data_IF_082552281637
#
_entry.id   IF_082552281637
#
_cell.length_a   1.000
_cell.length_b   1.000
_cell.length_c   1.000
_cell.angle_alpha   90.00
_cell.angle_beta   90.00
_cell.angle_gamma   90.00
#
_symmetry.space_group_name_H-M   'P 1'
#
loop_
_entity.id
_entity.type
_entity.pdbx_description
1 polymer ?
#
# COMPACT_ATOMS: atom_id res chain seq x y z
N UNK A 1 8.47 -22.04 44.37
CA UNK A 1 9.13 -20.65 45.09
C UNK A 1 7.91 -20.35 45.84
N UNK A 2 7.01 -21.32 45.69
CA UNK A 2 5.01 -20.77 47.24
C UNK A 2 5.38 -21.81 48.38
N UNK A 3 7.25 -22.20 49.08
CA UNK A 3 7.54 -22.33 50.45
C UNK A 3 8.25 -21.59 51.34
N UNK A 4 8.83 -20.93 50.23
CA UNK A 4 9.38 -19.35 50.74
C UNK A 4 8.65 -18.24 51.92
N UNK A 5 7.24 -18.13 51.22
CA UNK A 5 6.40 -17.21 51.41
C UNK A 5 5.78 -16.97 52.74
N UNK A 6 5.55 -18.97 53.02
CA UNK A 6 5.04 -19.18 54.25
C UNK A 6 6.30 -19.17 55.76
N UNK A 7 7.15 -19.55 55.27
CA UNK A 7 8.47 -19.28 56.49
C UNK A 7 8.41 -17.76 56.60
N UNK A 8 9.07 -17.02 55.78
CA UNK A 8 8.88 -15.50 56.09
C UNK A 8 7.50 -14.86 56.63
N UNK A 9 6.26 -14.99 56.51
CA UNK A 9 5.46 -15.12 56.98
C UNK A 9 4.85 -15.18 58.31
N UNK A 10 5.57 -16.55 58.67
CA UNK A 10 5.45 -17.44 59.97
C UNK A 10 6.87 -16.34 61.43
N UNK A 11 7.37 -16.32 60.24
CA UNK A 11 8.50 -15.73 61.29
C UNK A 11 8.14 -13.81 61.22
N UNK A 12 7.82 -13.63 60.42
CA UNK A 12 7.58 -12.21 60.81
C UNK A 12 5.89 -11.65 61.81
N UNK A 13 4.62 -12.81 61.71
CA UNK A 13 4.02 -13.13 62.64
C UNK A 13 4.86 -13.28 64.54
N UNK A 14 5.65 -14.54 64.28
CA UNK A 14 6.26 -14.65 65.42
C UNK A 14 6.93 -13.64 66.18
N UNK A 15 7.28 -12.45 65.25
CA UNK A 15 8.07 -11.42 65.61
C UNK A 15 7.12 -10.44 66.25
N UNK A 16 5.91 -10.15 65.36
CA UNK A 16 5.31 -9.34 66.07
C UNK A 16 4.09 -9.81 67.26
N UNK A 17 4.19 -11.12 67.28
CA UNK A 17 3.82 -11.85 68.40
C UNK A 17 4.30 -11.69 69.76
N UNK A 18 5.86 -12.00 69.45
CA UNK A 18 7.13 -11.85 70.50
C UNK A 18 6.84 -9.79 71.13
N UNK A 19 7.02 -9.35 70.17
CA UNK A 19 7.48 -7.87 70.68
C UNK A 19 5.79 -7.47 70.99
N UNK A 20 4.28 -7.95 71.01
CA UNK A 20 3.21 -7.60 71.20
C UNK A 20 3.59 -8.08 72.86
N UNK A 21 4.17 -9.00 73.14
CA UNK A 21 3.88 -10.12 74.60
C UNK A 21 5.09 -8.97 74.87
N UNK A 22 5.78 -8.46 75.00
CA UNK A 22 6.82 -8.03 75.71
C UNK A 22 6.71 -6.91 75.83
N UNK A 23 5.64 -5.90 75.46
CA UNK A 23 5.42 -4.67 75.43
C UNK A 23 4.15 -5.20 76.41
N UNK A 24 3.19 -6.49 76.79
CA UNK A 24 2.09 -6.17 77.47
C UNK A 24 2.88 -6.78 78.64
N UNK A 25 3.50 -7.57 78.95
CA UNK A 25 4.48 -8.13 79.50
C UNK A 25 5.14 -6.31 80.73
N UNK A 26 5.87 -6.00 79.75
CA UNK A 26 6.63 -4.72 80.20
C UNK A 26 5.62 -3.60 80.90
N UNK A 27 4.09 -3.31 80.47
CA UNK A 27 3.00 -3.20 81.41
C UNK A 27 2.39 -3.79 82.54
N UNK A 28 2.50 -4.72 83.05
CA UNK A 28 2.45 -5.03 84.08
C UNK A 28 3.05 -5.14 85.11
N UNK A 29 4.94 -5.13 84.51
CA UNK A 29 5.92 -5.24 85.95
C UNK A 29 5.96 -4.01 86.52
N UNK A 30 5.16 -2.64 86.09
CA UNK A 30 5.88 -1.56 86.79
C UNK A 30 7.46 -1.45 87.02
N UNK A 31 8.46 -2.20 86.42
CA UNK A 31 9.71 -2.04 86.14
C UNK A 31 10.38 -1.44 85.58
N UNK A 32 10.97 -0.27 86.30
CA UNK A 32 11.83 0.62 85.27
C UNK A 32 12.71 0.12 84.27
N UNK A 33 12.76 0.28 82.80
CA UNK A 33 13.25 -0.84 81.85
C UNK A 33 14.55 -0.09 82.64
N UNK A 34 16.10 -0.21 82.42
CA UNK A 34 17.55 0.06 82.32
C UNK A 34 17.49 0.20 80.85
N UNK A 35 18.31 1.77 80.54
CA UNK A 35 18.38 2.52 79.55
C UNK A 35 19.51 1.16 78.40
N UNK A 36 19.59 0.53 78.62
CA UNK A 36 20.61 -0.56 78.56
C UNK A 36 20.05 -1.81 77.15
N UNK A 37 18.57 -1.70 77.76
CA UNK A 37 17.81 -2.63 76.80
C UNK A 37 17.26 -1.91 75.90
N UNK A 38 16.64 -0.48 76.17
CA UNK A 38 16.26 0.56 75.19
C UNK A 38 17.22 0.69 73.86
N UNK A 39 18.69 0.69 74.24
CA UNK A 39 19.54 1.17 73.34
C UNK A 39 20.30 -0.25 72.36
N UNK A 40 19.82 -1.32 73.39
CA UNK A 40 20.38 -2.56 72.69
C UNK A 40 19.67 -3.14 71.85
N UNK A 41 17.95 -2.95 72.06
CA UNK A 41 17.21 -3.83 71.05
C UNK A 41 16.31 -3.40 70.40
N UNK A 42 16.15 -2.10 70.92
CA UNK A 42 15.17 -1.28 69.93
C UNK A 42 15.73 -0.11 68.95
N UNK A 43 16.99 0.12 69.25
CA UNK A 43 17.86 1.24 68.32
C UNK A 43 18.01 0.20 66.62
N UNK A 44 18.46 -1.17 66.90
CA UNK A 44 18.15 -2.09 66.01
C UNK A 44 17.02 -2.34 64.98
N UNK A 45 16.11 -2.52 65.74
CA UNK A 45 14.32 -2.66 65.39
C UNK A 45 13.80 -1.78 64.49
N UNK A 46 14.33 -0.34 64.95
CA UNK A 46 13.83 1.11 64.06
C UNK A 46 14.91 1.20 63.41
N UNK A 47 16.00 0.78 62.87
CA UNK A 47 17.05 1.16 61.82
C UNK A 47 16.47 0.01 60.95
N UNK A 48 15.89 -1.37 61.35
CA UNK A 48 15.69 -2.35 60.84
C UNK A 48 14.44 -1.85 59.87
N UNK A 49 13.42 -1.41 60.22
CA UNK A 49 12.00 -0.85 59.96
C UNK A 49 12.27 0.02 58.84
N UNK A 50 12.91 1.22 59.48
CA UNK A 50 13.37 2.28 58.60
C UNK A 50 13.80 1.87 56.92
N UNK A 51 14.86 0.91 57.09
CA UNK A 51 15.45 0.20 55.92
C UNK A 51 14.69 -0.18 55.19
N UNK A 52 13.72 -1.41 55.49
CA UNK A 52 12.91 -1.94 55.01
C UNK A 52 11.25 -1.21 53.84
N UNK A 53 11.03 -0.15 55.31
CA UNK A 53 10.37 1.10 54.22
C UNK A 53 10.77 1.64 52.86
N UNK A 54 12.29 1.98 53.18
CA UNK A 54 13.18 2.78 52.25
C UNK A 54 13.06 1.87 50.94
N UNK A 55 13.30 0.75 51.12
CA UNK A 55 13.36 -0.28 50.07
C UNK A 55 12.11 -0.56 49.58
N UNK A 56 10.55 -0.45 50.37
CA UNK A 56 9.50 -1.12 49.77
C UNK A 56 8.91 0.09 48.84
N UNK A 57 9.36 1.35 49.21
CA UNK A 57 9.20 2.68 48.34
C UNK A 57 10.12 2.80 47.09
N UNK A 58 11.12 2.37 47.12
CA UNK A 58 11.75 1.84 45.53
C UNK A 58 11.11 1.00 44.95
N UNK A 59 10.40 -0.48 45.57
CA UNK A 59 9.80 -0.88 44.89
C UNK A 59 8.45 -0.72 44.05
N UNK A 60 7.46 -0.24 45.07
CA UNK A 60 6.56 0.39 44.84
C UNK A 60 6.68 1.33 43.46
N UNK A 61 7.56 2.32 44.10
CA UNK A 61 7.55 3.69 42.65
C UNK A 61 7.88 3.05 41.05
N UNK A 62 8.76 1.75 41.50
CA UNK A 62 9.33 0.82 40.39
C UNK A 62 7.87 0.36 39.24
N UNK A 63 7.29 -0.33 40.32
CA UNK A 63 5.83 -1.05 39.40
C UNK A 63 4.93 -0.31 39.19
N UNK A 64 5.04 1.04 39.99
CA UNK A 64 4.17 1.95 39.59
C UNK A 64 4.53 2.50 38.11
N UNK A 65 5.88 2.56 37.78
CA UNK A 65 5.96 3.58 36.83
C UNK A 65 5.83 2.66 35.49
N UNK A 66 6.49 0.73 35.84
CA UNK A 66 6.27 0.39 34.77
C UNK A 66 4.80 0.08 33.83
N UNK A 67 3.65 -0.18 35.01
CA UNK A 67 2.12 -0.05 34.43
C UNK A 67 1.87 1.61 33.78
N UNK A 68 2.60 2.39 34.31
CA UNK A 68 2.00 3.71 33.96
C UNK A 68 2.81 3.80 32.38
N UNK A 69 4.12 3.06 32.33
CA UNK A 69 5.15 3.07 30.99
C UNK A 69 4.07 1.97 30.02
N UNK A 70 3.66 1.11 30.65
CA UNK A 70 3.47 0.00 29.99
C UNK A 70 1.84 0.75 28.99
N UNK A 71 1.05 1.41 29.84
CA UNK A 71 -0.35 2.24 29.68
C UNK A 71 0.05 3.39 28.69
N UNK A 72 1.55 3.82 28.58
CA UNK A 72 1.53 4.72 27.39
C UNK A 72 2.79 4.23 26.04
N UNK A 73 2.92 3.33 26.41
CA UNK A 73 3.31 2.60 25.29
C UNK A 73 2.19 1.94 24.24
N UNK A 74 0.90 1.60 25.32
CA UNK A 74 -0.35 0.81 24.67
C UNK A 74 -0.95 1.92 23.55
N UNK A 75 -1.01 3.34 24.61
CA UNK A 75 -2.01 4.53 24.11
C UNK A 75 -1.33 4.79 22.69
N UNK A 76 0.25 5.00 23.07
CA UNK A 76 1.09 5.69 21.74
C UNK A 76 0.98 4.46 20.66
N UNK A 77 1.16 3.14 20.79
CA UNK A 77 0.88 2.21 19.83
C UNK A 77 -0.70 2.41 19.04
N UNK A 78 -1.63 2.49 20.00
CA UNK A 78 -2.97 2.41 19.22
C UNK A 78 -3.14 4.26 18.75
N UNK A 79 -2.45 5.33 18.72
CA UNK A 79 -2.80 6.14 18.33
C UNK A 79 -2.02 6.54 16.83
N UNK A 80 -1.46 5.52 17.00
CA UNK A 80 -0.03 5.25 16.20
C UNK A 80 -0.67 4.30 14.74
N UNK A 81 -1.99 3.44 15.12
CA UNK A 81 -2.65 2.93 14.08
C UNK A 81 -3.34 3.50 13.98
N UNK A 82 -4.34 4.58 14.77
CA UNK A 82 -4.70 5.50 14.40
C UNK A 82 -4.32 6.34 13.36
N UNK A 83 -3.38 6.88 13.68
CA UNK A 83 -2.48 8.16 12.34
C UNK A 83 -2.44 7.32 11.23
N UNK A 84 -1.73 5.74 11.11
CA UNK A 84 -1.32 5.38 10.05
C UNK A 84 -2.64 4.99 9.20
N UNK A 85 -4.28 4.40 9.83
CA UNK A 85 -4.97 4.78 9.57
C UNK A 85 -5.54 6.04 8.44
N UNK A 86 -5.52 7.07 8.64
CA UNK A 86 -5.98 8.17 8.28
C UNK A 86 -4.92 8.65 7.75
N UNK A 87 -3.33 8.26 7.57
CA UNK A 87 -2.84 8.60 6.08
C UNK A 87 -2.91 7.99 5.08
N UNK A 88 -3.48 6.41 5.61
CA UNK A 88 -4.10 5.73 4.45
C UNK A 88 -5.12 6.22 3.48
N UNK A 89 -5.89 6.55 4.43
CA UNK A 89 -7.48 7.16 3.59
C UNK A 89 -7.28 8.66 3.11
N UNK A 90 -6.34 9.29 3.83
CA UNK A 90 -5.57 10.71 2.85
C UNK A 90 -5.41 10.51 1.84
N UNK A 91 -4.37 9.50 1.48
CA UNK A 91 -3.52 8.42 0.28
C UNK A 91 -4.37 8.40 -0.39
N UNK A 92 -5.37 7.62 -0.57
CA UNK A 92 -6.12 7.05 -1.35
C UNK A 92 -7.40 7.86 -1.68
N UNK A 93 -8.01 9.08 -1.18
CA UNK A 93 -8.75 10.70 -1.91
C UNK A 93 -8.24 10.82 -2.02
N UNK A 94 -6.53 11.63 -1.97
CA UNK A 94 -5.47 12.12 -3.50
C UNK A 94 -5.37 12.01 -4.30
N UNK A 95 -5.21 10.06 -4.38
CA UNK A 95 -4.80 9.60 -5.61
C UNK A 95 -6.73 9.91 -6.51
N UNK A 96 -7.46 9.51 -5.70
CA UNK A 96 -8.96 9.73 -6.24
C UNK A 96 -9.12 11.35 -6.63
N UNK A 97 -8.60 11.81 -6.03
CA UNK A 97 -9.00 13.70 -6.81
C UNK A 97 -7.92 13.52 -8.25
N UNK A 98 -6.91 13.29 -7.70
CA UNK A 98 -5.50 12.90 -8.87
C UNK A 98 -6.61 12.82 -10.01
N UNK A 99 -6.85 11.55 -10.32
CA UNK A 99 -7.58 10.34 -11.35
C UNK A 99 -8.63 11.13 -11.54
N UNK A 100 -10.09 12.06 -10.91
CA UNK A 100 -10.83 12.88 -11.95
C UNK A 100 -10.21 13.99 -11.99
N UNK A 101 -9.28 14.54 -11.76
CA UNK A 101 -8.94 16.07 -12.00
C UNK A 101 -7.86 15.29 -13.67
N UNK A 102 -7.55 14.60 -13.52
CA UNK A 102 -6.78 14.26 -14.97
C UNK A 102 -7.98 13.70 -16.07
N UNK A 103 -9.16 12.73 -15.81
CA UNK A 103 -10.26 12.74 -16.30
C UNK A 103 -11.21 14.27 -16.73
N UNK A 104 -11.40 14.55 -15.99
CA UNK A 104 -11.99 15.93 -16.17
C UNK A 104 -10.95 16.84 -17.75
N UNK A 105 -9.58 17.03 -17.42
CA UNK A 105 -9.05 17.58 -18.23
C UNK A 105 -9.07 16.71 -19.40
N UNK A 106 -8.92 15.37 -19.33
CA UNK A 106 -9.31 14.65 -20.58
C UNK A 106 -10.81 15.05 -21.28
N UNK A 107 -11.27 14.91 -20.82
CA UNK A 107 -13.18 15.11 -21.13
C UNK A 107 -12.90 16.68 -21.61
N UNK A 108 -12.65 17.98 -21.21
CA UNK A 108 -12.21 19.06 -21.51
C UNK A 108 -11.45 19.39 -22.69
N UNK A 109 -10.44 18.53 -23.18
CA UNK A 109 -9.42 18.40 -24.22
C UNK A 109 -10.22 17.61 -25.49
N UNK A 110 -11.09 16.50 -24.89
CA UNK A 110 -11.92 15.71 -26.06
C UNK A 110 -13.33 15.58 -25.44
N UNK A 111 -13.89 16.69 -26.24
CA UNK A 111 -15.23 16.47 -26.15
C UNK A 111 -16.23 15.83 -26.41
N UNK A 112 -15.46 15.30 -27.88
CA UNK A 112 -16.26 14.04 -28.46
C UNK A 112 -16.04 12.79 -28.17
N UNK A 113 -15.48 12.61 -26.27
CA UNK A 113 -15.07 11.30 -25.98
C UNK A 113 -16.24 11.34 -25.49
N UNK A 114 -17.31 9.90 -25.11
CA UNK A 114 -17.87 9.34 -24.16
C UNK A 114 -17.29 8.50 -23.11
N UNK A 115 -17.56 8.80 -21.73
CA UNK A 115 -16.34 7.79 -20.63
C UNK A 115 -17.50 7.05 -20.21
N UNK A 116 -17.41 5.81 -20.15
CA UNK A 116 -17.48 5.24 -18.69
C UNK A 116 -16.30 4.63 -18.12
N UNK A 117 -16.84 5.08 -16.58
CA UNK A 117 -15.71 4.88 -15.38
C UNK A 117 -15.54 3.11 -15.16
N UNK A 118 -14.83 2.27 -14.78
CA UNK A 118 -14.52 1.17 -14.46
C UNK A 118 -13.54 0.24 -13.58
N UNK A 119 -13.92 -0.22 -12.66
CA UNK A 119 -12.69 -0.24 -11.73
C UNK A 119 -12.08 -1.86 -12.57
N UNK A 120 -11.08 -2.49 -12.75
CA UNK A 120 -10.28 -3.91 -12.61
C UNK A 120 -10.88 -4.52 -11.54
N UNK A 121 -11.66 -5.54 -11.82
CA UNK A 121 -12.55 -6.39 -10.62
C UNK A 121 -11.20 -7.55 -10.49
N UNK A 122 -10.71 -7.90 -11.59
CA UNK A 122 -9.70 -9.13 -11.70
C UNK A 122 -8.62 -9.28 -12.68
N UNK A 123 -6.80 -9.52 -12.67
CA UNK A 123 -6.50 -10.14 -13.41
C UNK A 123 -6.49 -11.29 -14.25
N UNK A 124 -6.27 -11.88 -15.24
CA UNK A 124 -6.29 -13.51 -15.61
C UNK A 124 -5.01 -14.13 -14.75
N UNK A 125 -5.20 -14.74 -13.96
CA UNK A 125 -3.89 -15.43 -13.40
C UNK A 125 -3.14 -16.33 -14.72
N UNK A 126 -3.61 -16.65 -15.39
CA UNK A 126 -2.69 -17.64 -16.60
C UNK A 126 -1.84 -16.33 -17.28
N UNK A 127 -1.98 -15.45 -17.80
CA UNK A 127 -1.48 -14.16 -18.45
C UNK A 127 -1.35 -13.26 -17.66
N UNK A 128 -0.76 -12.71 -16.50
CA UNK A 128 -0.75 -11.10 -16.19
C UNK A 128 -0.87 -10.09 -16.95
N UNK A 129 -1.18 -9.03 -16.70
CA UNK A 129 -1.14 -7.84 -17.31
C UNK A 129 -1.49 -8.29 -19.19
N UNK A 130 -2.31 -9.35 -19.15
CA UNK A 130 -2.74 -9.16 -21.05
C UNK A 130 -4.16 -9.10 -20.74
N UNK A 131 -5.05 -9.86 -19.84
CA UNK A 131 -6.51 -9.73 -20.02
C UNK A 131 -6.44 -9.42 -18.25
N UNK A 132 -7.63 -8.47 -18.18
CA UNK A 132 -7.94 -8.02 -17.12
C UNK A 132 -9.86 -7.78 -17.23
N UNK A 133 -10.57 -8.24 -16.24
CA UNK A 133 -11.98 -7.93 -16.31
C UNK A 133 -12.41 -6.43 -15.08
N UNK A 134 -13.30 -6.08 -15.60
CA UNK A 134 -14.34 -4.76 -15.40
C UNK A 134 -15.42 -5.04 -14.55
N UNK A 135 -15.94 -4.42 -13.96
CA UNK A 135 -16.79 -3.71 -12.95
C UNK A 135 -18.24 -3.35 -13.64
N UNK A 136 -18.26 -3.67 -15.20
CA UNK A 136 -18.99 -2.47 -15.79
C UNK A 136 -19.31 -3.69 -17.03
N UNK A 137 -20.27 -3.88 -17.83
CA UNK A 137 -21.02 -4.30 -18.92
C UNK A 137 -22.06 -3.84 -19.70
N UNK A 138 -22.73 -4.51 -20.29
CA UNK A 138 -23.92 -3.78 -20.64
C UNK A 138 -24.76 -2.81 -20.37
N UNK A 139 -24.71 -3.40 -19.28
CA UNK A 139 -26.02 -2.36 -18.10
C UNK A 139 -25.89 -0.54 -18.14
N UNK A 140 -24.01 -0.99 -17.94
CA UNK A 140 -23.40 0.10 -18.52
C UNK A 140 -23.13 0.93 -20.02
N UNK A 141 -23.61 0.19 -20.78
CA UNK A 141 -23.56 0.79 -22.56
C UNK A 141 -22.13 0.39 -22.78
N UNK A 142 -21.47 -0.52 -22.41
CA UNK A 142 -20.15 -0.95 -22.87
C UNK A 142 -20.72 -1.70 -23.80
N UNK A 143 -19.59 -2.22 -24.95
CA UNK A 143 -20.08 -2.61 -25.96
C UNK A 143 -18.81 -3.67 -26.60
N UNK A 144 -18.77 -4.78 -27.33
CA UNK A 144 -17.59 -5.89 -27.87
C UNK A 144 -16.68 -4.40 -28.77
N UNK A 145 -15.16 -4.82 -28.94
CA UNK A 145 -14.20 -3.68 -29.60
C UNK A 145 -14.33 -1.97 -29.30
N UNK A 146 -14.60 -1.91 -27.73
CA UNK A 146 -14.59 -0.71 -27.28
C UNK A 146 -13.31 -0.55 -26.91
N UNK A 147 -12.67 0.54 -27.38
CA UNK A 147 -11.18 0.82 -26.43
C UNK A 147 -11.32 1.39 -25.08
N UNK A 148 -10.35 0.81 -24.57
CA UNK A 148 -10.20 1.45 -23.02
C UNK A 148 -9.51 2.01 -22.39
N UNK A 149 -8.79 3.11 -22.03
CA UNK A 149 -8.05 4.14 -22.11
C UNK A 149 -7.51 4.56 -20.27
N UNK A 150 -6.39 5.12 -19.69
CA UNK A 150 -6.45 5.36 -18.57
C UNK A 150 -7.13 6.72 -18.16
N UNK A 151 -6.66 7.47 -17.14
CA UNK A 151 -7.59 8.89 -17.39
C UNK A 151 -6.34 9.74 -17.78
N UNK A 152 -5.60 9.58 -18.22
CA UNK A 152 -4.48 10.95 -18.75
C UNK A 152 -4.76 10.38 -20.37
N UNK A 153 -5.33 9.53 -20.90
CA UNK A 153 -5.41 9.05 -22.20
C UNK A 153 -4.59 7.73 -22.98
N UNK A 154 -3.96 7.37 -22.03
CA UNK A 154 -2.95 6.38 -22.67
C UNK A 154 -3.96 4.25 -22.43
N UNK A 155 -3.19 4.63 -23.64
CA UNK A 155 -4.39 2.50 -24.04
C UNK A 155 -3.76 2.06 -22.69
N UNK A 156 -5.10 1.06 -22.54
CA UNK A 156 -5.02 0.46 -21.94
C UNK A 156 -4.88 -0.86 -22.84
N UNK A 157 -5.82 -1.24 -23.73
CA UNK A 157 -6.61 -2.25 -24.51
C UNK A 157 -8.08 -2.21 -25.47
N UNK A 158 -8.56 -2.93 -25.66
CA UNK A 158 -9.82 -2.96 -26.13
C UNK A 158 -10.94 -4.41 -25.02
N UNK A 159 -12.19 -3.88 -25.69
CA UNK A 159 -13.17 -4.83 -24.82
C UNK A 159 -13.39 -6.08 -25.87
N UNK A 160 -13.13 -7.23 -25.46
CA UNK A 160 -13.40 -8.35 -26.01
C UNK A 160 -14.41 -9.20 -25.75
N UNK A 161 -14.84 -9.26 -24.76
CA UNK A 161 -16.03 -9.83 -23.76
C UNK A 161 -17.03 -8.60 -23.38
N UNK A 162 -18.18 -8.94 -23.06
CA UNK A 162 -19.07 -8.28 -22.70
C UNK A 162 -20.15 -8.74 -21.90
N UNK A 163 -20.53 -9.23 -20.53
CA UNK A 163 -21.36 -9.43 -20.07
C UNK A 163 -22.48 -8.41 -19.44
N UNK A 164 -23.59 -8.89 -18.53
CA UNK A 164 -24.42 -8.09 -17.74
C UNK A 164 -23.86 -6.46 -17.15
N UNK A 165 -23.08 -7.23 -16.00
CA UNK A 165 -22.47 -6.16 -15.09
C UNK A 165 -21.20 -6.40 -15.07
N UNK A 166 -20.14 -6.77 -15.78
CA UNK A 166 -18.76 -7.41 -16.33
C UNK A 166 -18.18 -7.10 -17.68
N UNK A 167 -16.93 -6.87 -17.88
CA UNK A 167 -16.73 -6.82 -19.48
C UNK A 167 -15.25 -7.61 -19.72
N UNK A 168 -14.44 -7.66 -20.25
CA UNK A 168 -13.11 -8.64 -20.42
C UNK A 168 -12.69 -7.63 -21.23
N UNK A 169 -11.37 -7.30 -20.88
CA UNK A 169 -10.62 -6.73 -21.62
C UNK A 169 -9.08 -6.75 -21.79
N UNK A 170 -8.86 -7.62 -23.19
CA UNK A 170 -7.47 -7.52 -23.80
C UNK A 170 -6.78 -6.34 -23.75
N UNK A 171 -5.82 -6.68 -23.14
CA UNK A 171 -4.38 -5.50 -22.70
C UNK A 171 -3.88 -5.21 -24.06
N UNK A 172 -2.99 -4.26 -24.41
CA UNK A 172 -2.10 -3.97 -25.05
C UNK A 172 -0.44 -4.69 -25.30
N UNK A 173 -0.71 -5.06 -24.29
CA UNK A 173 0.62 -6.64 -24.02
C UNK A 173 0.18 -7.47 -24.62
N UNK A 174 -1.14 -7.87 -24.56
CA UNK A 174 -1.26 -8.87 -25.47
C UNK A 174 -0.85 -9.23 -26.89
N UNK A 175 -0.12 -10.14 -27.59
CA UNK A 175 0.51 -10.01 -28.50
C UNK A 175 -0.58 -10.77 -29.82
N UNK A 176 -1.75 -10.88 -29.75
CA UNK A 176 -2.52 -11.03 -30.79
C UNK A 176 -3.21 -9.44 -31.09
N UNK A 177 -2.71 -8.54 -30.43
CA UNK A 177 -3.37 -7.25 -30.72
C UNK A 177 -3.08 -6.25 -31.11
N UNK A 178 -3.11 -6.36 -32.32
CA UNK A 178 -1.78 -4.97 -33.01
C UNK A 178 -3.17 -3.85 -32.97
N UNK A 179 -2.49 -2.82 -33.21
CA UNK A 179 -2.71 -0.96 -33.35
C UNK A 179 -2.08 -0.57 -34.30
N UNK A 180 -2.70 -0.12 -35.16
CA UNK A 180 -1.98 0.67 -36.23
C UNK A 180 -1.50 2.36 -35.11
N UNK A 181 -0.13 3.21 -35.31
CA UNK A 181 0.17 3.68 -34.66
C UNK A 181 1.20 4.71 -35.30
N UNK A 182 1.90 5.88 -34.96
CA UNK A 182 2.44 7.07 -35.31
C UNK A 182 3.20 7.68 -34.50
N UNK A 183 4.82 7.73 -35.10
CA UNK A 183 5.20 8.44 -33.84
C UNK A 183 5.27 9.79 -34.06
N UNK A 184 4.72 10.49 -33.08
CA UNK A 184 4.55 11.97 -32.80
C UNK A 184 5.17 12.49 -33.25
N UNK A 185 6.40 12.67 -33.17
CA UNK A 185 7.36 13.92 -33.81
C UNK A 185 7.95 14.02 -35.11
N UNK A 186 8.16 12.20 -35.59
CA UNK A 186 8.26 12.19 -37.05
C UNK A 186 7.21 11.91 -37.64
N UNK A 187 5.96 11.52 -37.32
CA UNK A 187 5.06 11.25 -38.57
C UNK A 187 4.71 9.88 -38.65
N UNK A 188 5.76 9.19 -38.29
CA UNK A 188 6.35 7.72 -39.13
C UNK A 188 4.93 6.89 -38.65
N UNK A 189 4.42 6.34 -39.60
CA UNK A 189 3.08 4.89 -38.74
C UNK A 189 3.71 3.81 -38.85
N UNK A 190 3.38 2.82 -37.90
CA UNK A 190 3.74 1.31 -37.75
C UNK A 190 2.45 0.91 -37.08
N UNK A 191 2.91 -0.45 -36.90
CA UNK A 191 2.16 -1.48 -36.33
C UNK A 191 2.49 -1.95 -35.08
N UNK A 192 2.12 -1.41 -33.97
CA UNK A 192 2.27 -2.30 -32.38
C UNK A 192 1.21 -3.20 -31.70
N UNK A 193 2.38 -4.15 -31.60
CA UNK A 193 2.06 -5.38 -31.06
C UNK A 193 2.37 -5.76 -29.60
N UNK A 194 1.69 -6.37 -28.34
CA UNK A 194 2.76 -6.32 -27.41
C UNK A 194 2.95 -8.15 -27.30
N UNK A 195 3.51 -8.58 -25.89
CA UNK A 195 3.95 -9.89 -26.10
C UNK A 195 5.48 -10.13 -26.69
N UNK A 196 6.40 -8.83 -26.76
CA UNK A 196 7.52 -8.90 -27.23
C UNK A 196 8.67 -9.08 -26.22
N UNK A 197 8.77 -10.32 -25.69
CA UNK A 197 9.61 -10.62 -24.96
C UNK A 197 11.40 -10.54 -25.68
N UNK A 198 12.45 -9.43 -24.84
CA UNK A 198 13.62 -9.64 -24.97
C UNK A 198 13.64 -10.13 -23.38
N UNK A 199 13.28 -10.79 -22.59
CA UNK A 199 13.60 -11.37 -21.57
C UNK A 199 12.85 -10.59 -20.72
N UNK A 200 12.10 -9.53 -20.78
CA UNK A 200 11.29 -8.83 -19.79
C UNK A 200 10.08 -8.98 -20.42
N UNK A 201 8.84 -9.43 -19.41
CA UNK A 201 7.60 -9.33 -19.61
C UNK A 201 6.72 -7.50 -20.12
N UNK A 202 6.50 -7.41 -20.68
CA UNK A 202 6.06 -6.08 -20.71
C UNK A 202 5.70 -4.66 -21.37
N UNK A 203 7.00 -5.13 -22.65
CA UNK A 203 7.40 -4.09 -23.62
C UNK A 203 6.35 -4.20 -24.98
N UNK A 204 6.15 -3.36 -25.69
CA UNK A 204 5.32 -3.17 -26.98
C UNK A 204 6.37 -2.74 -28.01
N UNK A 205 5.82 -3.89 -29.41
CA UNK A 205 6.95 -3.67 -30.43
C UNK A 205 5.86 -2.56 -31.64
N UNK A 206 6.87 -1.38 -31.85
CA UNK A 206 6.25 -1.28 -32.99
C UNK A 206 6.75 -1.83 -34.48
N UNK A 207 6.60 -1.99 -35.45
CA UNK A 207 6.91 -3.21 -36.56
C UNK A 207 6.65 -1.97 -37.87
N UNK A 208 7.18 -2.63 -38.82
CA UNK A 208 7.05 -1.83 -40.41
C UNK A 208 7.13 -0.32 -40.18
N UNK A 209 8.26 0.14 -39.68
CA UNK A 209 8.91 1.42 -39.95
C UNK A 209 9.55 1.58 -41.20
N UNK A 210 9.36 2.41 -42.34
CA UNK A 210 10.50 2.49 -43.02
C UNK A 210 11.82 2.67 -42.68
N UNK A 211 13.15 1.69 -43.64
CA UNK A 211 14.19 1.59 -43.48
C UNK A 211 15.02 3.44 -42.96
N UNK A 212 14.41 4.60 -43.33
CA UNK A 212 14.88 5.76 -43.37
C UNK A 212 14.44 6.39 -42.66
N UNK A 213 13.99 5.76 -41.65
CA UNK A 213 12.60 6.31 -40.13
C UNK A 213 13.82 7.24 -39.62
N UNK A 214 14.04 8.17 -38.90
CA UNK A 214 14.64 8.92 -37.74
C UNK A 214 13.78 8.41 -36.19
N UNK A 215 14.19 7.65 -35.31
CA UNK A 215 13.71 7.60 -34.48
C UNK A 215 14.63 7.77 -33.14
N UNK A 216 13.97 8.64 -32.32
CA UNK A 216 14.94 8.94 -31.06
C UNK A 216 14.54 8.56 -29.80
N UNK A 217 15.05 7.94 -29.01
CA UNK A 217 14.82 7.56 -27.37
C UNK A 217 14.28 8.83 -26.95
N UNK A 218 13.27 8.09 -25.99
CA UNK A 218 11.76 8.83 -25.44
C UNK A 218 10.68 9.51 -26.49
N UNK A 219 10.51 9.45 -27.97
CA UNK A 219 9.55 9.56 -29.07
C UNK A 219 8.80 9.01 -28.49
N UNK A 220 7.24 9.72 -28.29
CA UNK A 220 6.26 9.61 -28.11
C UNK A 220 5.55 8.46 -29.39
N UNK A 221 4.67 7.32 -29.15
CA UNK A 221 4.31 6.64 -29.98
C UNK A 221 2.69 6.77 -29.45
N UNK A 222 1.82 6.88 -30.52
CA UNK A 222 0.35 7.32 -30.53
C UNK A 222 -0.72 6.72 -31.37
N UNK A 223 -1.57 6.17 -30.90
CA UNK A 223 -2.85 5.61 -31.69
C UNK A 223 -2.82 6.84 -33.26
N UNK A 224 -2.95 6.07 -34.52
CA UNK A 224 -2.74 7.07 -35.66
C UNK A 224 -4.46 7.12 -36.37
N UNK A 225 -5.31 6.31 -35.15
CA UNK A 225 -6.92 6.24 -35.81
C UNK A 225 -7.21 5.02 -36.47
N UNK A 226 -8.32 4.83 -35.63
CA UNK A 226 -9.44 3.40 -36.56
C UNK A 226 -10.64 3.48 -36.18
N UNK A 227 -11.50 2.74 -36.66
CA UNK A 227 -12.61 2.39 -36.19
C UNK A 227 -12.74 1.79 -34.62
N UNK A 228 -11.34 1.30 -34.14
CA UNK A 228 -11.51 1.09 -33.02
C UNK A 228 -10.73 1.62 -32.01
N UNK A 229 -9.74 2.53 -32.55
CA UNK A 229 -8.95 3.48 -31.57
C UNK A 229 -9.19 5.05 -31.89
N UNK A 230 -9.57 5.79 -31.01
CA UNK A 230 -9.26 7.40 -31.62
C UNK A 230 -8.16 7.53 -31.84
N UNK A 231 -7.45 8.77 -32.76
CA UNK A 231 -6.71 8.88 -33.10
C UNK A 231 -5.85 9.53 -32.04
N UNK A 232 -4.11 10.07 -31.99
CA UNK A 232 -3.87 10.80 -30.72
C UNK A 232 -4.00 10.27 -29.45
N UNK A 233 -4.40 8.72 -28.98
CA UNK A 233 -3.77 8.30 -27.67
C UNK A 233 -3.03 7.65 -27.58
N UNK A 234 -2.35 7.48 -26.25
CA UNK A 234 -0.45 7.68 -26.05
C UNK A 234 -0.50 6.13 -25.90
N UNK A 235 0.22 5.36 -26.48
CA UNK A 235 0.57 3.89 -26.29
C UNK A 235 1.52 3.64 -26.04
N UNK A 236 2.66 4.62 -25.60
CA UNK A 236 4.25 4.48 -25.08
C UNK A 236 5.39 5.10 -25.28
N UNK A 237 6.22 5.53 -24.75
CA UNK A 237 7.63 5.89 -25.51
C UNK A 237 8.63 5.10 -25.92
N UNK A 238 9.43 5.29 -26.93
CA UNK A 238 10.78 4.43 -27.69
C UNK A 238 11.74 4.40 -26.66
N UNK A 239 12.05 3.29 -26.39
CA UNK A 239 13.29 2.96 -25.72
C UNK A 239 14.30 2.38 -26.28
N UNK A 240 14.14 1.38 -27.37
CA UNK A 240 14.99 1.20 -28.26
C UNK A 240 14.65 1.38 -29.62
N UNK A 241 15.38 0.88 -30.67
CA UNK A 241 15.08 0.70 -32.51
C UNK A 241 16.34 0.25 -33.14
N UNK A 242 15.83 -0.49 -33.99
CA UNK A 242 16.93 -1.69 -34.52
C UNK A 242 15.77 -1.82 -36.20
N UNK A 243 16.77 -2.29 -36.80
CA UNK A 243 16.59 -3.44 -38.31
C UNK A 243 15.56 -4.54 -37.69
N UNK A 244 14.99 -5.22 -38.54
CA UNK A 244 14.32 -6.78 -38.61
C UNK A 244 15.48 -7.07 -39.18
N UNK A 245 14.79 -8.58 -39.16
CA UNK A 245 16.36 -9.71 -39.50
C UNK A 245 16.32 -9.72 -40.87
N UNK A 246 15.23 -8.87 -41.78
CA UNK A 246 15.99 -8.51 -43.41
C UNK A 246 16.31 -7.46 -43.56
N UNK A 247 16.65 -6.70 -42.53
CA UNK A 247 17.16 -5.58 -42.82
C UNK A 247 16.47 -4.32 -43.67
N UNK A 248 15.33 -4.51 -43.83
CA UNK A 248 14.28 -3.68 -44.71
C UNK A 248 13.91 -2.91 -44.24
N UNK A 249 13.13 -3.05 -43.25
CA UNK A 249 12.40 -2.55 -42.37
C UNK A 249 13.01 -2.17 -41.09
N UNK A 250 12.48 -0.83 -40.32
CA UNK A 250 12.94 -0.72 -39.05
C UNK A 250 11.46 -1.35 -37.91
N UNK A 251 12.16 -1.41 -36.35
CA UNK A 251 11.31 -1.94 -35.43
C UNK A 251 11.73 -0.84 -34.68
N UNK A 252 10.75 -0.32 -33.57
CA UNK A 252 10.79 -0.13 -32.17
C UNK A 252 10.37 -0.64 -31.14
N UNK A 253 10.94 -0.89 -29.92
CA UNK A 253 10.69 -1.08 -28.74
C UNK A 253 9.96 0.12 -27.62
N UNK A 254 9.07 0.20 -27.42
CA UNK A 254 8.40 0.81 -26.64
C UNK A 254 8.40 0.39 -24.69
N UNK A 255 8.29 1.30 -23.93
CA UNK A 255 8.00 1.23 -23.22
C UNK A 255 6.05 1.40 -23.01
N UNK A 256 5.31 1.10 -22.61
CA UNK A 256 3.70 1.27 -22.55
C UNK A 256 3.80 2.38 -21.56
N UNK A 257 2.77 3.10 -21.85
CA UNK A 257 2.26 4.33 -21.29
C UNK A 257 1.21 4.33 -19.66
N UNK A 258 0.66 3.32 -20.08
CA UNK A 258 -0.03 3.00 -18.69
C UNK A 258 0.54 1.55 -18.06
N UNK A 259 0.56 2.22 -16.78
CA UNK A 259 1.53 1.36 -15.61
C UNK A 259 0.27 0.11 -15.43
N UNK A 260 0.71 -1.03 -16.08
CA UNK A 260 -0.12 -2.19 -15.37
C UNK A 260 -0.38 -2.61 -14.32
N UNK A 261 1.13 -2.56 -13.69
CA UNK A 261 1.53 -2.93 -12.36
C UNK A 261 0.61 -2.31 -10.97
N UNK A 262 0.28 -1.60 -11.40
CA UNK A 262 -0.49 -0.42 -10.28
C UNK A 262 -2.26 0.21 -11.10
N UNK A 263 -2.63 -0.61 -12.02
CA UNK A 263 -3.73 0.13 -12.66
C UNK A 263 -5.01 -0.35 -11.86
N UNK A 264 -5.92 0.57 -11.40
CA UNK A 264 -6.64 -0.09 -10.63
C UNK A 264 -8.34 0.23 -11.54
N UNK A 265 -8.19 1.73 -12.06
CA UNK A 265 -9.32 2.37 -12.44
C UNK A 265 -8.90 2.27 -13.87
N UNK A 266 -10.46 2.03 -14.84
CA UNK A 266 -10.14 2.67 -16.27
C UNK A 266 -11.30 2.87 -17.30
N UNK A 267 -11.54 3.82 -18.02
CA UNK A 267 -12.59 4.59 -18.60
C UNK A 267 -12.46 3.35 -19.80
N UNK A 268 -14.06 3.36 -20.62
CA UNK A 268 -14.23 3.06 -21.74
C UNK A 268 -15.11 3.69 -22.63
N UNK A 269 -14.36 3.96 -23.74
CA UNK A 269 -14.68 4.78 -25.15
C UNK A 269 -15.60 4.14 -25.11
N UNK A 270 -16.80 4.67 -25.21
CA UNK A 270 -18.10 4.24 -25.86
C UNK A 270 -19.19 5.11 -26.67
N UNK A 271 -18.19 5.95 -27.29
CA UNK A 271 -18.32 6.88 -28.18
C UNK A 271 -17.43 8.22 -28.72
N UNK A 272 -16.86 8.23 -30.07
CA UNK A 272 -16.14 8.81 -30.23
C UNK A 272 -16.09 9.35 -31.79
N UNK A 273 -15.64 10.87 -31.95
CA UNK A 273 -15.86 11.51 -33.39
C UNK A 273 -14.84 10.37 -34.05
N UNK A 274 -15.39 9.55 -35.25
CA UNK A 274 -14.43 9.32 -36.16
C UNK A 274 -14.37 9.82 -37.29
N UNK A 275 -12.90 10.39 -37.78
CA UNK A 275 -12.65 11.78 -39.07
C UNK A 275 -12.67 10.96 -40.27
#
# INVERSE_FOLDING_TARGET
>A
MKNMTKRVRNVLIGAVVLTVVLTIAAGIAKVPMPDVVVKTVLQPLRAGAQALTRQAEGIYGYLFRYEALEERVKQLEAENAQLREEVRAAATLTREVDRLTAALGLKERRKDFKLVDAYISSWDSGDWSKRCTINRGEGSGIEKDQCVITANGEVVGIVTEVGPDYAVVKTVLDSSLEISATIAASGYNGMVQGGYATGEEGYLRMNYLPSGAVICNHDQVVTAGSTLYPRDLVLGSVIDAGFDETGVAKFAILEPAADFGSLEQVFVLTSYATE
#
